data_IF_144119218458
#
_entry.id   IF_144119218458
#
_cell.length_a   1.000
_cell.length_b   1.000
_cell.length_c   1.000
_cell.angle_alpha   90.00
_cell.angle_beta   90.00
_cell.angle_gamma   90.00
#
_symmetry.space_group_name_H-M   'P 1'
#
loop_
_entity.id
_entity.type
_entity.pdbx_description
1 polymer ?
#
# COMPACT_ATOMS: atom_id res chain seq x y z
N UNK A 1 9.22 -31.77 26.90
CA UNK A 1 8.86 -31.08 25.13
C UNK A 1 8.32 -29.19 25.21
N UNK A 2 8.99 -28.44 25.50
CA UNK A 2 8.48 -26.94 25.82
C UNK A 2 8.52 -26.66 23.86
N UNK A 3 7.55 -26.41 24.17
CA UNK A 3 6.63 -25.25 22.72
C UNK A 3 7.34 -24.24 22.74
N UNK A 4 8.11 -23.33 22.54
CA UNK A 4 8.48 -22.38 23.22
C UNK A 4 7.83 -21.23 21.40
N UNK A 5 6.73 -20.87 21.85
CA UNK A 5 5.86 -20.40 20.77
C UNK A 5 6.39 -18.78 20.71
N UNK A 6 7.14 -18.16 19.44
CA UNK A 6 7.68 -17.00 18.82
C UNK A 6 6.36 -16.39 18.31
N UNK A 7 6.12 -15.35 19.55
CA UNK A 7 5.02 -14.29 18.97
C UNK A 7 5.83 -12.87 17.83
N UNK A 8 5.76 -13.63 16.56
CA UNK A 8 6.28 -12.33 15.57
C UNK A 8 4.92 -11.20 15.76
N UNK A 9 5.42 -10.08 15.85
CA UNK A 9 4.47 -8.49 15.88
C UNK A 9 4.34 -8.66 14.25
N UNK A 10 3.25 -9.24 13.72
CA UNK A 10 2.77 -9.15 12.23
C UNK A 10 2.55 -7.99 11.70
N UNK A 11 1.94 -6.50 12.37
CA UNK A 11 1.78 -5.32 12.18
C UNK A 11 2.62 -4.40 12.93
N UNK A 12 3.25 -3.44 13.16
CA UNK A 12 3.63 -2.42 13.48
C UNK A 12 2.16 -1.23 13.92
N UNK A 13 2.58 -1.02 14.55
CA UNK A 13 1.65 0.07 15.31
C UNK A 13 1.49 1.45 14.32
N UNK A 14 0.21 2.06 14.32
CA UNK A 14 -0.25 3.05 12.87
C UNK A 14 -0.05 4.02 13.55
N UNK A 15 1.29 5.00 13.65
CA UNK A 15 1.31 6.44 13.73
C UNK A 15 0.64 6.75 12.49
N UNK A 16 -0.51 7.58 13.30
CA UNK A 16 -0.50 9.10 12.30
C UNK A 16 0.31 10.08 12.38
N UNK A 17 1.20 10.00 10.98
CA UNK A 17 1.77 10.85 10.56
C UNK A 17 1.11 11.78 9.36
N UNK A 18 0.92 13.03 9.74
CA UNK A 18 0.16 13.91 9.08
C UNK A 18 0.79 14.66 7.58
N UNK A 19 2.25 14.20 7.86
CA UNK A 19 2.94 14.47 6.59
C UNK A 19 4.41 13.61 6.91
N UNK A 20 4.38 12.59 5.76
CA UNK A 20 5.99 11.80 5.86
C UNK A 20 6.47 12.93 4.74
N UNK A 21 7.80 12.84 4.77
CA UNK A 21 8.81 13.57 4.36
C UNK A 21 9.14 12.11 3.48
N UNK A 22 8.65 12.42 2.33
CA UNK A 22 8.99 11.42 1.17
C UNK A 22 10.22 11.10 0.51
N UNK A 23 11.38 11.19 1.65
CA UNK A 23 12.57 10.29 0.98
C UNK A 23 12.39 9.45 0.17
N UNK A 24 12.49 9.13 -0.98
CA UNK A 24 12.47 7.48 -1.77
C UNK A 24 13.21 6.65 -0.94
N UNK A 25 12.85 5.71 -0.75
CA UNK A 25 13.88 4.89 -0.15
C UNK A 25 15.04 4.39 -1.12
N UNK A 26 16.62 4.26 -0.22
CA UNK A 26 17.55 4.14 -1.33
C UNK A 26 16.85 2.93 -2.39
N UNK A 27 17.22 3.32 -3.67
CA UNK A 27 16.60 2.10 -4.72
C UNK A 27 17.85 0.91 -4.58
N UNK A 28 17.15 0.03 -3.81
CA UNK A 28 18.11 -1.46 -4.08
C UNK A 28 18.05 -2.02 -5.37
N UNK A 29 18.61 -1.80 -6.05
CA UNK A 29 18.57 -2.37 -7.62
C UNK A 29 17.76 -3.50 -7.62
N UNK A 30 16.88 -3.72 -8.42
CA UNK A 30 15.65 -3.97 -8.55
C UNK A 30 14.53 -3.53 -8.65
N UNK A 31 13.93 -2.58 -7.45
CA UNK A 31 12.25 -1.76 -7.40
C UNK A 31 12.29 -0.95 -8.62
N UNK A 32 11.18 -1.21 -8.99
CA UNK A 32 10.66 -0.70 -10.42
C UNK A 32 9.66 0.82 -9.22
N UNK A 33 9.65 1.65 -9.97
CA UNK A 33 8.63 3.10 -10.12
C UNK A 33 7.18 2.55 -10.56
N UNK A 34 6.28 2.58 -9.71
CA UNK A 34 4.77 1.93 -10.37
C UNK A 34 4.05 3.25 -10.27
N UNK A 35 3.17 3.76 -11.45
CA UNK A 35 2.06 4.47 -11.47
C UNK A 35 1.26 4.64 -10.78
N UNK A 36 0.46 5.01 -9.99
CA UNK A 36 -0.68 4.56 -9.08
C UNK A 36 -1.26 6.12 -8.81
N UNK A 37 -2.99 5.52 -8.74
CA UNK A 37 -3.98 6.53 -8.12
C UNK A 37 -5.40 5.97 -7.32
N UNK A 38 -5.45 6.97 -6.88
CA UNK A 38 -6.73 7.19 -5.64
C UNK A 38 -8.13 6.90 -6.51
N UNK A 39 -8.69 6.34 -6.02
CA UNK A 39 -10.03 6.00 -6.11
C UNK A 39 -11.16 5.68 -5.09
N UNK A 40 -12.07 6.63 -5.03
CA UNK A 40 -13.07 6.67 -3.58
C UNK A 40 -14.25 6.14 -4.15
N UNK A 41 -14.65 5.35 -3.19
CA UNK A 41 -16.45 4.63 -3.22
C UNK A 41 -16.55 4.26 -2.01
N UNK A 42 -18.00 4.26 -2.32
CA UNK A 42 -19.12 3.80 -1.09
C UNK A 42 -19.27 2.36 -0.98
N UNK A 43 -18.57 2.26 0.22
CA UNK A 43 -18.89 0.68 1.00
C UNK A 43 -20.00 0.77 1.99
N UNK A 44 -20.85 -0.37 1.24
CA UNK A 44 -22.19 -0.38 2.09
C UNK A 44 -22.04 -1.08 3.14
N UNK A 45 -20.57 -2.19 3.36
CA UNK A 45 -20.68 -2.89 4.49
C UNK A 45 -19.93 -2.49 5.55
N UNK A 46 -19.89 -0.92 5.87
CA UNK A 46 -19.65 -0.95 7.06
C UNK A 46 -20.97 0.64 7.43
N UNK A 47 -20.79 0.20 8.69
CA UNK A 47 -22.22 0.84 9.54
C UNK A 47 -21.71 2.83 9.39
N UNK A 48 -20.59 2.94 9.15
CA UNK A 48 -20.28 4.66 9.23
C UNK A 48 -21.01 4.93 7.92
N UNK A 49 -21.25 4.72 7.06
CA UNK A 49 -21.48 5.36 5.54
C UNK A 49 -20.59 6.15 4.86
N UNK A 50 -19.15 6.28 5.41
CA UNK A 50 -18.01 7.28 5.34
C UNK A 50 -17.36 6.36 3.96
N UNK A 51 -17.35 7.34 3.03
CA UNK A 51 -16.43 7.32 1.69
C UNK A 51 -15.34 6.27 1.91
N UNK A 52 -14.80 5.11 1.25
CA UNK A 52 -13.72 4.65 1.68
C UNK A 52 -12.66 5.05 0.60
N UNK A 53 -10.86 4.82 0.10
CA UNK A 53 -10.39 4.72 -0.71
C UNK A 53 -9.91 3.86 -1.16
N UNK A 54 -9.16 3.55 -2.34
CA UNK A 54 -8.76 2.43 -3.16
C UNK A 54 -6.98 2.91 -3.64
N UNK A 55 -6.08 2.32 -3.59
CA UNK A 55 -5.06 2.89 -4.49
C UNK A 55 -5.00 1.58 -5.21
N UNK A 56 -4.94 2.09 -6.69
CA UNK A 56 -4.92 1.34 -8.05
C UNK A 56 -3.78 1.57 -8.38
N UNK A 57 -2.58 0.74 -8.82
CA UNK A 57 -1.51 0.53 -9.50
C UNK A 57 -1.37 -0.15 -10.80
N UNK A 58 -1.01 0.52 -11.66
CA UNK A 58 -0.67 -0.13 -13.13
C UNK A 58 1.11 -0.79 -12.76
N UNK A 59 1.08 -1.86 -12.95
CA UNK A 59 2.20 -2.87 -11.71
C UNK A 59 3.13 -3.28 -12.96
N UNK A 60 4.46 -3.13 -12.85
CA UNK A 60 5.01 -2.68 -13.96
C UNK A 60 5.43 -4.55 -14.40
N UNK A 61 5.96 -5.30 -13.81
CA UNK A 61 5.65 -6.79 -13.72
C UNK A 61 4.72 -7.81 -14.16
N UNK A 62 3.34 -7.58 -14.19
CA UNK A 62 2.45 -8.17 -14.56
C UNK A 62 1.08 -7.72 -15.57
N UNK A 63 1.50 -6.43 -16.15
CA UNK A 63 0.81 -6.09 -16.91
C UNK A 63 -1.07 -5.84 -16.17
N UNK A 64 -1.20 -5.90 -15.07
CA UNK A 64 -2.07 -6.05 -14.43
C UNK A 64 -2.09 -4.77 -13.49
N UNK A 65 -3.45 -4.20 -13.01
CA UNK A 65 -3.71 -3.51 -12.01
C UNK A 65 -4.23 -3.99 -10.83
N UNK A 66 -3.04 -3.23 -9.37
CA UNK A 66 -3.34 -4.08 -8.23
C UNK A 66 -3.72 -3.13 -7.51
N UNK A 67 -5.16 -3.36 -6.60
CA UNK A 67 -5.87 -2.88 -6.38
C UNK A 67 -5.21 -3.19 -4.48
N UNK A 68 -5.39 -2.14 -3.69
CA UNK A 68 -4.71 -1.87 -1.95
C UNK A 68 -5.95 -0.72 -1.45
N UNK A 69 -6.30 -1.63 -0.01
CA UNK A 69 -7.17 -0.15 0.78
C UNK A 69 -6.18 0.65 0.96
N UNK A 70 -6.68 1.66 0.91
CA UNK A 70 -5.76 3.33 1.07
C UNK A 70 -6.60 4.05 2.18
N UNK A 71 -7.74 3.47 3.19
CA UNK A 71 -8.29 4.11 3.80
C UNK A 71 -9.74 4.92 3.62
N UNK A 72 -9.84 5.89 4.35
CA UNK A 72 -11.06 6.93 4.02
C UNK A 72 -10.48 7.66 3.12
N UNK A 73 -12.01 8.26 1.92
CA UNK A 73 -11.62 9.56 0.95
C UNK A 73 -11.44 11.02 1.74
N UNK A 74 -11.47 10.88 3.01
CA UNK A 74 -11.25 12.16 3.49
C UNK A 74 -9.56 11.95 3.90
N UNK A 75 -9.06 11.20 3.87
CA UNK A 75 -8.19 10.58 4.47
C UNK A 75 -7.25 9.63 3.75
N UNK A 76 -6.80 9.96 2.55
CA UNK A 76 -6.15 8.40 1.82
C UNK A 76 -4.52 8.04 2.70
N UNK A 77 -4.78 7.03 2.67
CA UNK A 77 -3.31 6.54 3.13
C UNK A 77 -2.31 6.13 2.04
N UNK A 78 -1.81 6.99 1.72
CA UNK A 78 -0.72 6.89 0.33
C UNK A 78 1.17 6.51 0.51
N UNK A 79 0.99 5.82 2.04
CA UNK A 79 2.64 5.59 2.24
C UNK A 79 3.70 5.51 1.42
N UNK A 80 5.13 5.83 1.08
CA UNK A 80 5.50 5.10 0.27
C UNK A 80 5.65 3.21 1.22
N UNK A 81 4.85 2.65 0.10
CA UNK A 81 4.91 0.96 0.14
C UNK A 81 5.43 0.08 -0.40
N UNK A 82 6.81 -0.75 0.07
CA UNK A 82 6.96 -1.65 -0.95
C UNK A 82 6.17 -2.59 -1.26
N UNK A 83 5.44 -2.49 -2.37
CA UNK A 83 4.46 -3.42 -2.99
C UNK A 83 5.46 -4.68 -3.78
N UNK A 84 4.74 -6.04 -3.52
CA UNK A 84 4.86 -7.14 -4.30
C UNK A 84 4.18 -7.74 -5.17
N UNK A 85 4.42 -7.92 -6.55
CA UNK A 85 3.79 -8.45 -7.56
C UNK A 85 3.82 -10.12 -7.30
N UNK A 86 2.49 -10.70 -6.63
CA UNK A 86 2.69 -12.36 -6.47
C UNK A 86 2.99 -12.77 -8.47
N UNK A 87 2.64 -12.31 -9.48
CA UNK A 87 2.73 -12.95 -10.60
C UNK A 87 3.88 -12.41 -11.07
N UNK A 88 5.30 -12.02 -10.12
CA UNK A 88 6.57 -12.15 -10.53
C UNK A 88 7.53 -12.03 -9.16
N UNK A 89 7.67 -13.37 -8.55
CA UNK A 89 8.28 -13.51 -7.19
C UNK A 89 9.45 -12.45 -6.71
N UNK A 90 10.08 -12.32 -7.85
CA UNK A 90 10.89 -11.16 -7.76
C UNK A 90 10.74 -9.44 -7.61
N UNK A 91 9.36 -9.13 -8.05
CA UNK A 91 9.16 -7.64 -8.52
C UNK A 91 8.70 -7.30 -7.40
N UNK A 92 9.76 -6.13 -6.86
CA UNK A 92 9.00 -4.63 -6.07
C UNK A 92 8.83 -3.82 -6.43
N UNK A 93 7.95 -2.77 -6.06
CA UNK A 93 7.79 -1.88 -7.03
C UNK A 93 7.20 -0.87 -5.67
N UNK A 94 7.86 0.77 -5.96
CA UNK A 94 7.11 1.65 -4.88
C UNK A 94 5.99 2.43 -5.74
N UNK A 95 5.42 3.54 -5.36
CA UNK A 95 4.53 4.45 -5.51
C UNK A 95 5.46 5.86 -5.75
N UNK A 96 6.28 6.93 -6.76
CA UNK A 96 7.15 7.72 -6.40
C UNK A 96 5.55 9.09 -6.23
N UNK A 97 4.61 9.17 -6.78
CA UNK A 97 3.65 10.14 -7.31
C UNK A 97 2.39 9.60 -6.89
N UNK A 98 1.09 9.82 -6.05
CA UNK A 98 -0.07 8.98 -6.11
C UNK A 98 -1.37 10.32 -6.95
N UNK A 99 -1.67 10.30 -7.94
CA UNK A 99 -2.61 10.56 -8.84
C UNK A 99 -4.44 11.03 -7.78
N UNK A 100 -4.95 11.79 -7.79
CA UNK A 100 -6.17 11.75 -7.70
C UNK A 100 -7.54 11.07 -8.53
#
# INVERSE_FOLDING_TARGET
MNSTTTVLPLFGEDTEQDQADIQPPPVHLGMAAAPARVVAYRDTQYEDSEPRTLLVVDCPFCDHQHVHSAGLASAPRVCLRRSRCVGRPTGVYYFPAVSP
#
